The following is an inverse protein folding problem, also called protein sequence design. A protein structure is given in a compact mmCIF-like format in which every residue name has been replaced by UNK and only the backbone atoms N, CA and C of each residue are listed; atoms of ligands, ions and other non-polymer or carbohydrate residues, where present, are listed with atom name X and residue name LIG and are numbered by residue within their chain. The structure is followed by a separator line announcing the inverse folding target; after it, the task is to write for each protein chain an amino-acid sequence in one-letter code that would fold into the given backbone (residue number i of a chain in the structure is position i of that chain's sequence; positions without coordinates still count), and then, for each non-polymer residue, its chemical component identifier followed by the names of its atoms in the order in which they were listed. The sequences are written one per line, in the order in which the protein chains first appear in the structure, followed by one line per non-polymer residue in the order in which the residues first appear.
data_IF_849797227340
#
_entry.id   IF_849797227340
#
_cell.length_a   1.000
_cell.length_b   1.000
_cell.length_c   1.000
_cell.angle_alpha   90.00
_cell.angle_beta   90.00
_cell.angle_gamma   90.00
#
_symmetry.space_group_name_H-M   'P 1'
#
loop_
_entity.id
_entity.type
_entity.pdbx_description
1 polymer ?
#
# COMPACT_ATOMS: atom_id res chain seq x y z
N UNK A 1 2.37 3.12 -5.86
CA UNK A 1 0.98 3.11 -6.37
C UNK A 1 0.47 1.66 -6.33
N UNK A 2 -0.62 1.44 -6.94
CA UNK A 2 -1.36 0.44 -7.62
C UNK A 2 -1.02 -0.27 -8.46
N UNK A 3 -1.43 -1.20 -9.08
CA UNK A 3 -1.01 -2.03 -10.31
C UNK A 3 -1.36 -1.15 -11.48
N UNK A 4 -2.34 0.08 -11.58
CA UNK A 4 -3.21 0.00 -12.25
C UNK A 4 -2.45 1.74 -12.96
N UNK A 5 -1.94 2.42 -14.06
CA UNK A 5 -1.37 3.92 -14.20
C UNK A 5 0.08 4.10 -14.15
N UNK A 6 0.37 5.18 -14.25
CA UNK A 6 1.50 5.41 -14.07
C UNK A 6 1.80 6.49 -13.14
N UNK A 7 2.70 6.81 -12.70
CA UNK A 7 3.14 8.15 -11.73
C UNK A 7 2.72 9.39 -11.82
N UNK A 8 2.72 9.49 -13.40
CA UNK A 8 1.95 10.59 -13.99
C UNK A 8 0.87 10.90 -13.47
N UNK A 9 -0.14 9.92 -13.33
CA UNK A 9 -1.23 10.60 -13.49
C UNK A 9 -1.96 10.35 -12.05
N UNK A 10 -1.03 10.53 -11.27
CA UNK A 10 -1.06 10.47 -9.91
C UNK A 10 -0.99 11.91 -9.77
N UNK A 11 -0.20 13.03 -10.71
CA UNK A 11 0.23 14.06 -10.01
C UNK A 11 -0.46 15.04 -10.03
N UNK A 12 -1.59 15.09 -9.94
CA UNK A 12 -2.66 15.92 -9.51
C UNK A 12 -2.89 16.05 -7.93
N UNK A 13 -2.67 14.95 -7.00
CA UNK A 13 -2.65 14.94 -5.57
C UNK A 13 -1.66 15.19 -5.23
N UNK A 14 -0.06 15.44 -6.17
CA UNK A 14 0.64 16.70 -5.18
C UNK A 14 0.75 18.17 -5.01
N UNK A 15 -0.45 18.64 -6.01
CA UNK A 15 -0.85 20.48 -5.51
C UNK A 15 -2.00 20.12 -4.53
N UNK A 16 -2.36 19.40 -4.06
CA UNK A 16 -3.11 19.43 -2.69
C UNK A 16 -2.60 19.25 -1.70
N UNK A 17 -1.18 18.28 -1.73
CA UNK A 17 -0.37 18.14 -0.56
C UNK A 17 0.79 19.37 -0.32
N UNK A 18 1.38 19.74 -1.05
CA UNK A 18 1.79 21.05 -1.22
C UNK A 18 1.47 22.15 -0.27
N UNK A 19 0.28 22.29 -1.30
CA UNK A 19 -0.72 23.44 -0.94
C UNK A 19 -1.24 23.68 0.61
N UNK A 20 -0.89 21.90 1.74
CA UNK A 20 -1.24 22.18 2.83
C UNK A 20 0.75 21.80 3.89
N UNK A 21 1.69 22.73 2.77
CA UNK A 21 2.88 22.34 3.00
C UNK A 21 3.45 21.52 3.29
N UNK A 22 2.93 19.87 2.58
CA UNK A 22 3.89 18.63 2.64
C UNK A 22 4.52 18.58 1.59
N UNK A 23 6.08 17.91 1.99
CA UNK A 23 6.77 17.50 1.28
C UNK A 23 6.46 16.38 0.55
N UNK A 24 6.37 15.77 -0.73
CA UNK A 24 5.67 14.58 -1.76
C UNK A 24 6.98 14.05 -2.70
N UNK A 25 7.32 12.70 -2.47
CA UNK A 25 8.06 11.90 -3.03
C UNK A 25 7.28 10.65 -3.84
N UNK A 26 6.83 10.88 -4.86
CA UNK A 26 6.04 9.67 -5.79
C UNK A 26 7.04 8.85 -6.11
N UNK A 27 6.55 7.50 -6.05
CA UNK A 27 7.89 6.51 -5.97
C UNK A 27 7.03 5.57 -7.38
N UNK A 28 7.98 5.36 -8.24
CA UNK A 28 7.69 4.16 -9.40
C UNK A 28 8.51 3.08 -9.29
N UNK A 29 8.16 2.07 -9.19
CA UNK A 29 8.14 0.02 -9.16
C UNK A 29 9.02 0.34 -10.71
N UNK A 30 10.22 -0.94 -10.41
CA UNK A 30 10.35 -1.55 -11.54
C UNK A 30 9.56 -2.51 -12.22
N UNK A 31 9.22 -2.67 -13.67
CA UNK A 31 8.14 -3.09 -14.42
C UNK A 31 7.10 -2.00 -14.83
N UNK A 32 6.83 -0.95 -14.32
CA UNK A 32 6.24 0.47 -14.16
C UNK A 32 6.40 1.76 -14.49
N UNK A 33 5.84 2.56 -15.05
CA UNK A 33 6.01 4.08 -15.45
C UNK A 33 7.22 4.09 -16.85
N UNK A 34 7.96 2.92 -17.39
CA UNK A 34 8.93 2.73 -18.34
C UNK A 34 9.96 1.98 -18.02
N UNK A 35 10.38 2.02 -16.45
CA UNK A 35 10.65 1.14 -15.80
C UNK A 35 11.53 0.24 -15.90
N UNK A 36 12.38 -0.21 -16.38
CA UNK A 36 12.92 -2.17 -16.66
C UNK A 36 12.95 -3.17 -15.56
N UNK A 37 12.60 -4.45 -15.41
CA UNK A 37 12.28 -5.38 -14.66
C UNK A 37 11.05 -5.79 -14.70
N UNK A 38 11.17 -6.84 -13.27
CA UNK A 38 10.05 -7.47 -12.99
C UNK A 38 9.21 -7.20 -12.12
N UNK A 39 7.84 -6.69 -11.66
CA UNK A 39 7.06 -6.50 -10.31
C UNK A 39 7.12 -7.50 -9.36
N UNK A 40 7.88 -8.63 -8.82
CA UNK A 40 7.82 -9.49 -7.94
C UNK A 40 8.00 -8.89 -6.64
N UNK A 41 6.88 -9.43 -6.10
CA UNK A 41 6.72 -9.56 -4.64
C UNK A 41 8.34 -8.74 -3.54
N UNK A 42 9.05 -9.27 -3.62
CA UNK A 42 10.71 -9.26 -3.60
C UNK A 42 11.51 -7.95 -4.11
N UNK A 43 11.21 -7.86 -5.30
CA UNK A 43 11.48 -6.79 -6.20
C UNK A 43 10.96 -5.52 -5.55
N UNK A 44 9.95 -5.75 -5.35
CA UNK A 44 8.90 -4.30 -5.38
C UNK A 44 9.61 -4.26 -3.42
N UNK A 45 9.54 -4.53 -2.43
CA UNK A 45 10.53 -4.63 -1.65
C UNK A 45 11.55 -4.18 -1.51
N UNK A 46 12.94 -4.85 -2.36
CA UNK A 46 14.19 -4.17 -2.74
C UNK A 46 14.26 -2.98 -3.15
N UNK A 47 12.79 -2.64 -3.97
CA UNK A 47 12.76 -0.88 -4.73
C UNK A 47 12.68 0.02 -3.28
N UNK A 48 11.64 -0.60 -2.73
CA UNK A 48 11.35 0.66 -1.53
C UNK A 48 12.35 0.65 -0.39
N UNK A 49 13.27 -0.52 -0.08
CA UNK A 49 14.10 -0.45 0.52
C UNK A 49 15.18 0.82 0.26
N UNK A 50 15.70 0.90 -1.13
CA UNK A 50 16.75 1.55 -1.95
C UNK A 50 16.31 2.91 -1.46
N UNK A 51 14.86 3.03 -1.96
CA UNK A 51 14.20 4.50 -1.51
C UNK A 51 14.45 4.96 0.01
N UNK A 52 13.94 3.88 0.53
CA UNK A 52 14.42 4.38 2.39
C UNK A 52 15.94 4.91 2.64
N UNK A 53 16.70 4.26 1.99
CA UNK A 53 18.48 4.13 2.13
C UNK A 53 18.81 5.70 1.63
N UNK A 54 17.95 5.97 0.43
CA UNK A 54 18.09 7.34 -0.37
C UNK A 54 17.87 8.32 0.63
N UNK A 55 16.76 8.34 1.11
CA UNK A 55 16.30 8.97 2.16
C UNK A 55 17.07 9.26 3.22
N UNK A 56 17.83 8.41 3.92
CA UNK A 56 18.32 8.51 5.06
C UNK A 56 19.33 9.10 4.95
N UNK A 57 20.22 8.59 3.58
CA UNK A 57 21.36 9.52 2.88
C UNK A 57 21.20 10.99 3.08
N UNK A 58 20.06 11.47 2.62
CA UNK A 58 19.85 12.85 1.87
C UNK A 58 19.97 13.50 3.75
N UNK A 59 19.77 12.68 4.60
CA UNK A 59 19.90 13.31 6.01
C UNK A 59 19.00 14.51 6.23
N UNK A 60 17.92 15.25 5.55
CA UNK A 60 17.07 15.98 5.32
C UNK A 60 15.73 15.90 6.56
N UNK A 61 15.07 14.60 6.39
CA UNK A 61 14.13 13.89 7.28
C UNK A 61 14.55 13.16 7.74
N UNK A 62 13.43 12.65 9.33
CA UNK A 62 13.38 11.31 9.84
C UNK A 62 12.51 10.85 9.43
N UNK A 63 12.50 8.98 8.93
CA UNK A 63 11.44 8.08 8.91
C UNK A 63 10.22 8.86 9.89
N UNK A 64 10.46 9.06 10.61
CA UNK A 64 9.33 9.35 11.86
C UNK A 64 8.46 10.89 11.72
N UNK A 65 9.18 11.71 10.53
CA UNK A 65 8.20 12.57 9.94
C UNK A 65 7.77 12.37 8.38
N UNK A 66 7.73 10.96 8.16
CA UNK A 66 7.39 10.80 6.86
C UNK A 66 5.88 10.25 7.39
N UNK A 67 5.00 10.47 6.32
CA UNK A 67 3.50 9.73 6.07
C UNK A 67 4.50 8.72 5.00
N UNK A 68 4.23 7.70 4.97
CA UNK A 68 3.42 6.50 4.00
C UNK A 68 2.13 6.04 3.58
N UNK A 69 1.96 6.61 2.23
CA UNK A 69 1.21 6.31 1.37
C UNK A 69 1.07 4.83 0.47
N UNK A 70 0.12 3.96 0.75
CA UNK A 70 0.13 2.98 -0.12
C UNK A 70 -1.36 3.39 -1.03
N UNK A 71 -1.39 2.62 -2.19
CA UNK A 71 -2.65 2.50 -3.11
C UNK A 71 -2.79 0.94 -3.72
N UNK A 72 -3.81 0.28 -3.47
CA UNK A 72 -3.80 -1.37 -3.94
C UNK A 72 -2.61 -2.02 -3.75
N UNK A 73 -1.81 -2.54 -4.92
CA UNK A 73 -0.64 -3.58 -4.05
C UNK A 73 0.30 -2.26 -3.66
N UNK A 74 0.45 -1.37 -3.74
CA UNK A 74 1.29 -0.57 -3.06
C UNK A 74 1.09 -0.20 -1.48
N UNK A 75 -0.05 -0.90 -1.40
CA UNK A 75 -0.25 -1.17 0.35
C UNK A 75 0.70 -2.40 0.98
N UNK A 76 0.56 -3.39 -0.10
CA UNK A 76 1.39 -4.56 0.58
C UNK A 76 3.16 -3.70 0.64
N UNK A 77 3.75 -2.83 0.40
CA UNK A 77 5.02 -2.84 -0.20
C UNK A 77 5.07 -1.97 0.93
N UNK A 78 4.15 -0.69 1.24
CA UNK A 78 3.62 -0.06 2.72
C UNK A 78 3.91 -0.78 4.05
N UNK A 79 2.76 -2.05 4.06
CA UNK A 79 3.16 -2.46 5.03
C UNK A 79 4.43 -3.20 5.47
N UNK A 80 5.13 -3.88 4.49
CA UNK A 80 6.54 -4.28 4.83
C UNK A 80 7.23 -3.44 5.10
N UNK A 81 7.47 -2.29 4.39
CA UNK A 81 8.14 -1.06 5.12
C UNK A 81 7.93 -0.77 6.68
N UNK A 82 6.65 -0.71 6.73
CA UNK A 82 6.43 -0.34 8.27
C UNK A 82 6.65 -1.83 9.44
N UNK A 83 7.31 -2.95 8.56
CA UNK A 83 7.18 -3.74 9.54
C UNK A 83 8.80 -3.51 10.29
N UNK A 84 9.62 -2.73 9.10
CA UNK A 84 11.04 -2.45 9.31
C UNK A 84 11.33 -1.23 10.19
N UNK A 85 10.58 -0.29 9.86
CA UNK A 85 10.64 0.96 10.53
C UNK A 85 9.41 1.46 10.67
N UNK A 86 9.89 2.98 11.85
CA UNK A 86 8.55 3.34 12.26
C UNK A 86 8.19 4.98 11.24
N UNK A 87 7.56 5.16 11.10
CA UNK A 87 6.55 6.19 10.44
C UNK A 87 5.81 7.23 11.21
N UNK A 88 5.63 8.70 10.99
CA UNK A 88 4.80 9.51 11.63
C UNK A 88 3.23 8.43 11.19
N UNK A 89 3.41 8.03 10.49
CA UNK A 89 1.64 7.22 10.33
C UNK A 89 1.94 6.70 8.89
N UNK A 90 1.17 5.43 8.39
CA UNK A 90 0.86 5.34 7.44
C UNK A 90 -0.37 5.53 6.74
N UNK A 91 -0.87 5.10 5.54
CA UNK A 91 -2.37 5.33 4.74
C UNK A 91 -2.39 4.57 3.81
N UNK A 92 -3.45 3.54 4.45
CA UNK A 92 -3.61 1.97 2.96
C UNK A 92 -4.73 2.44 2.29
N UNK A 93 -4.45 2.74 1.26
CA UNK A 93 -6.14 2.69 0.37
C UNK A 93 -6.30 1.84 -0.33
N UNK A 94 -7.40 1.09 -0.57
CA UNK A 94 -8.42 0.06 -0.90
C UNK A 94 -6.95 -1.40 -0.30
N UNK A 95 -6.75 -1.20 0.90
CA UNK A 95 -5.63 -2.27 0.84
C UNK A 95 -6.12 -3.44 1.00
N UNK A 96 -5.56 -4.97 1.11
CA UNK A 96 -5.70 -6.16 0.52
C UNK A 96 -4.73 -7.37 1.58
N UNK A 97 -5.80 -8.42 2.22
CA UNK A 97 -4.94 -9.62 3.06
C UNK A 97 -3.95 -9.60 2.27
N UNK A 98 -3.97 -10.52 1.08
CA UNK A 98 -2.79 -11.31 0.24
C UNK A 98 -3.42 -11.23 -1.04
N UNK A 99 -2.50 -11.69 -2.03
CA UNK A 99 -2.77 -11.91 -3.20
C UNK A 99 -3.64 -13.33 -3.21
N UNK A 100 -2.88 -14.06 -1.98
CA UNK A 100 -3.42 -15.61 -2.38
C UNK A 100 -4.82 -15.29 -2.22
N UNK A 101 -5.59 -14.50 -1.09
CA UNK A 101 -7.27 -14.24 -0.84
C UNK A 101 -7.68 -13.83 -1.78
N UNK A 102 -7.10 -13.02 -2.68
CA UNK A 102 -7.90 -12.44 -3.80
C UNK A 102 -8.19 -13.34 -4.89
N UNK A 103 -7.17 -14.05 -5.11
CA UNK A 103 -7.26 -15.16 -6.47
C UNK A 103 -8.35 -16.37 -6.40
N UNK A 104 -7.58 -16.70 -5.24
CA UNK A 104 -8.99 -17.50 -4.76
C UNK A 104 -10.14 -16.90 -4.64
N UNK A 105 -10.61 -15.89 -4.28
CA UNK A 105 -11.97 -16.03 -4.88
C UNK A 105 -12.35 -15.63 -5.85
N UNK A 106 -11.42 -15.52 -6.78
CA UNK A 106 -11.48 -14.98 -8.35
C UNK A 106 -11.75 -16.57 -9.15
N UNK A 107 -10.83 -16.92 -8.50
CA UNK A 107 -10.37 -18.39 -9.18
C UNK A 107 -10.81 -19.61 -8.07
N UNK A 108 -11.82 -19.53 -7.85
CA UNK A 108 -12.11 -20.85 -6.52
C UNK A 108 -12.16 -22.43 -7.05
N UNK A 109 -11.94 -22.64 -7.97
CA UNK A 109 -11.41 -24.52 -8.01
C UNK A 109 -9.80 -24.49 -8.33
N UNK A 110 -9.07 -23.09 -8.56
CA UNK A 110 -7.64 -23.60 -8.30
C UNK A 110 -6.66 -23.23 -6.99
N UNK A 111 -6.14 -24.02 -6.67
CA UNK A 111 -5.41 -23.85 -5.31
C UNK A 111 -4.40 -22.46 -5.57
N UNK A 112 -5.16 -21.26 -5.09
CA UNK A 112 -4.43 -20.58 -5.58
C UNK A 112 -3.06 -20.53 -4.65
N UNK A 113 -2.85 -20.94 -3.39
CA UNK A 113 -1.94 -20.87 -2.31
C UNK A 113 -0.91 -21.53 -3.22
N UNK A 114 -0.58 -22.35 -3.45
CA UNK A 114 -0.28 -23.22 -4.01
C UNK A 114 0.71 -22.47 -6.08
N UNK A 115 -0.54 -22.20 -6.29
CA UNK A 115 0.31 -21.37 -7.65
C UNK A 115 0.39 -20.11 -7.60
N UNK A 116 0.39 -19.08 -6.90
CA UNK A 116 0.65 -17.36 -6.49
C UNK A 116 2.29 -17.67 -6.07
N UNK A 117 3.24 -17.12 -6.46
CA UNK A 117 4.49 -16.88 -6.15
C UNK A 117 4.80 -15.49 -5.35
N UNK A 118 4.03 -14.57 -5.44
CA UNK A 118 4.06 -13.04 -5.35
C UNK A 118 2.63 -13.31 -4.05
N UNK A 119 3.21 -13.63 -3.23
CA UNK A 119 1.83 -13.52 -1.91
C UNK A 119 1.30 -12.27 -1.68
N UNK A 120 2.20 -11.41 -1.12
CA UNK A 120 1.94 -10.06 -0.03
C UNK A 120 0.88 -10.57 1.00
N UNK A 121 1.15 -11.25 1.85
CA UNK A 121 0.93 -11.60 3.19
C UNK A 121 0.79 -10.51 4.07
N UNK A 122 -0.22 -9.30 3.56
CA UNK A 122 -0.19 -8.46 4.75
C UNK A 122 -0.99 -8.74 6.03
N UNK A 123 -1.62 -9.50 5.78
CA UNK A 123 -2.75 -10.03 7.22
C UNK A 123 -1.95 -10.44 8.42
N UNK A 124 -0.61 -11.33 7.91
CA UNK A 124 0.03 -11.73 8.78
C UNK A 124 0.95 -10.42 9.07
N UNK A 125 1.46 -9.91 8.68
CA UNK A 125 2.65 -8.54 8.79
C UNK A 125 2.37 -7.61 9.27
N UNK A 126 0.69 -7.34 9.69
CA UNK A 126 0.27 -5.78 10.23
C UNK A 126 -0.04 -5.74 11.17
N UNK A 127 0.49 -7.04 11.73
CA UNK A 127 0.07 -7.23 13.29
C UNK A 127 1.58 -6.80 13.99
N UNK A 128 2.38 -7.09 12.79
CA UNK A 128 3.91 -6.42 13.37
C UNK A 128 3.95 -4.76 13.49
N UNK A 129 3.24 -3.87 12.87
CA UNK A 129 3.24 -2.27 12.67
C UNK A 129 2.67 -1.69 13.73
N UNK A 130 3.66 -0.74 14.12
CA UNK A 130 3.74 0.12 15.35
C UNK A 130 3.23 1.44 15.01
N UNK A 131 3.51 1.84 13.63
CA UNK A 131 3.37 3.12 13.49
C UNK A 131 1.79 3.34 13.30
N UNK A 132 1.32 4.41 13.68
CA UNK A 132 -0.36 5.07 12.83
C UNK A 132 -0.90 4.98 12.02
N UNK A 133 -1.91 4.06 12.08
CA UNK A 133 -2.68 3.39 10.94
C UNK A 133 -3.64 3.75 10.54
N UNK A 134 -4.14 4.94 9.23
CA UNK A 134 -5.49 5.16 8.53
C UNK A 134 -5.80 3.80 7.58
N UNK A 135 -6.70 3.31 7.18
CA UNK A 135 -7.25 2.36 6.35
C UNK A 135 -8.62 3.41 5.59
N UNK A 136 -8.13 3.31 4.28
CA UNK A 136 -9.15 3.70 3.51
C UNK A 136 -9.98 2.99 2.42
N UNK A 137 -11.62 2.20 2.57
CA UNK A 137 -11.84 1.60 0.99
C UNK A 137 -13.13 1.59 1.02
N UNK A 138 -13.41 1.72 -0.51
CA UNK A 138 -14.75 1.72 -0.50
C UNK A 138 -15.51 0.47 -0.41
N UNK A 139 -16.75 0.42 -0.24
CA UNK A 139 -17.68 -0.72 0.75
C UNK A 139 -18.33 -1.27 -0.73
N UNK A 140 -18.43 -0.88 -2.02
CA UNK A 140 -18.26 -1.05 -3.43
C UNK A 140 -16.94 -1.21 -4.13
N UNK A 141 -16.24 -1.76 -3.61
CA UNK A 141 -14.72 -2.29 -4.48
C UNK A 141 -15.17 -3.40 -4.45
N UNK A 142 -15.04 -3.79 -6.01
CA UNK A 142 -15.33 -4.99 -7.10
C UNK A 142 -14.15 -5.98 -6.99
N UNK A 143 -13.14 -5.18 -6.99
CA UNK A 143 -11.29 -5.86 -7.22
C UNK A 143 -11.04 -6.12 -6.33
N UNK A 144 -10.92 -5.06 -4.94
CA UNK A 144 -10.44 -5.72 -3.39
C UNK A 144 -11.54 -5.51 -2.89
N UNK A 145 -12.49 -6.61 -2.46
CA UNK A 145 -13.58 -6.66 -1.51
C UNK A 145 -13.48 -5.93 0.00
N UNK A 146 -14.21 -5.13 -0.30
CA UNK A 146 -14.09 -4.34 1.31
C UNK A 146 -13.67 -5.24 2.65
N UNK A 147 -14.20 -6.23 2.89
CA UNK A 147 -13.57 -7.35 3.92
C UNK A 147 -12.52 -7.63 3.96
N UNK A 148 -11.36 -7.20 3.01
CA UNK A 148 -10.12 -7.44 3.00
C UNK A 148 -9.13 -6.37 4.08
N UNK A 149 -10.26 -5.00 4.07
CA UNK A 149 -9.48 -3.54 4.07
C UNK A 149 -10.29 -3.97 6.33
N UNK A 150 -11.42 -4.69 6.39
CA UNK A 150 -11.89 -5.14 7.13
C UNK A 150 -11.08 -5.83 8.30
N UNK A 151 -10.78 -6.67 7.68
CA UNK A 151 -9.88 -7.37 8.68
C UNK A 151 -8.20 -7.21 9.00
N UNK A 152 -7.86 -6.30 8.19
CA UNK A 152 -6.41 -5.70 8.42
C UNK A 152 -7.04 -4.67 9.52
N UNK A 153 -7.82 -3.49 9.52
CA UNK A 153 -8.25 -2.89 10.41
C UNK A 153 -8.88 -3.49 11.54
N UNK A 154 -8.78 -4.64 11.77
CA UNK A 154 -9.20 -5.40 12.91
C UNK A 154 -7.80 -5.77 13.82
N UNK A 155 -6.91 -6.61 13.40
CA UNK A 155 -5.96 -6.88 13.05
C UNK A 155 -4.53 -5.82 13.48
N UNK A 156 -4.79 -5.03 12.86
CA UNK A 156 -4.08 -3.69 13.08
C UNK A 156 -3.83 -3.14 14.16
N UNK A 157 -2.75 -2.91 14.93
CA UNK A 157 -2.36 -2.28 16.36
C UNK A 157 -2.76 -0.66 16.31
N UNK A 158 -3.03 -0.85 17.61
CA UNK A 158 -3.30 0.99 18.15
C UNK A 158 -2.32 2.01 17.89
N UNK A 159 -2.37 3.42 17.35
CA UNK A 159 -3.00 3.34 17.15
C UNK A 159 -3.72 3.70 15.72
N UNK A 160 -5.05 3.27 15.41
CA UNK A 160 -5.71 3.38 13.88
C UNK A 160 -6.82 3.69 14.08
N UNK A 161 -7.15 4.36 12.37
CA UNK A 161 -8.18 4.54 12.09
C UNK A 161 -8.77 4.35 10.90
N UNK A 162 -10.22 4.10 10.17
CA UNK A 162 -10.59 4.09 9.13
C UNK A 162 -11.43 5.01 8.70
N UNK A 163 -11.37 4.95 7.15
CA UNK A 163 -12.44 5.57 6.29
C UNK A 163 -12.98 4.88 5.34
N UNK A 164 -14.60 4.19 5.45
CA UNK A 164 -15.11 3.53 4.80
C UNK A 164 -15.90 4.19 4.17
N UNK A 165 -16.03 4.29 2.64
CA UNK A 165 -16.98 5.52 1.95
C UNK A 165 -17.99 4.05 1.36
N UNK A 166 -18.98 4.12 1.80
CA UNK A 166 -20.43 3.55 1.46
C UNK A 166 -20.55 3.63 -0.04
N UNK A 167 -20.89 4.36 -0.98
CA UNK A 167 -20.72 4.32 -2.10
C UNK A 167 -19.58 4.32 -3.19
N UNK A 168 -18.34 4.22 -2.03
CA UNK A 168 -17.04 4.48 -3.27
C UNK A 168 -16.48 2.61 -3.85
N UNK A 169 -16.32 3.01 -5.24
CA UNK A 169 -15.58 1.69 -5.73
C UNK A 169 -13.68 1.76 -5.15
N UNK A 170 -13.23 0.80 -5.82
CA UNK A 170 -11.71 0.62 -6.17
C UNK A 170 -11.04 1.86 -6.60
N UNK A 171 -11.47 2.97 -7.40
CA UNK A 171 -11.02 4.02 -8.62
C UNK A 171 -11.49 5.27 -7.97
N UNK A 172 -12.41 5.55 -7.24
CA UNK A 172 -13.48 6.68 -6.51
C UNK A 172 -13.58 6.87 -5.68
N UNK A 173 -12.40 6.56 -4.91
CA UNK A 173 -12.33 7.08 -3.29
C UNK A 173 -12.03 8.57 -2.48
N UNK A 174 -12.15 9.35 -3.69
CA UNK A 174 -11.82 10.90 -3.42
C UNK A 174 -13.55 11.89 -4.08
#
# INVERSE_FOLDING_TARGET
HGNSFDIGERAYRIERYISHGWGVLLVSWRGFSGNKGKPTETNLYLDAESIMHWIDNQKLIKNTDIVLYGESLGTGVVIEMATRYSFKSIILEAPFTSIVDIAQKKYKIYPAKFLVLDKFDNLSKIKKVTSPILIISGKKDEIIPHNHSLKLYNEANNPKDSLFIDEAMHNNLY
#
